data_IF_385225162412
#
_entry.id   IF_385225162412
#
_cell.length_a   1.000
_cell.length_b   1.000
_cell.length_c   1.000
_cell.angle_alpha   90.00
_cell.angle_beta   90.00
_cell.angle_gamma   90.00
#
_symmetry.space_group_name_H-M   'P 1'
#
loop_
_entity.id
_entity.type
_entity.pdbx_description
1 polymer ?
#
# COMPACT_ATOMS: atom_id res chain seq x y z
N UNK A 1 5.10 -14.21 11.35
CA UNK A 1 3.78 -12.85 10.70
C UNK A 1 4.23 -12.36 10.27
N UNK A 2 4.04 -11.94 8.78
CA UNK A 2 4.63 -10.86 7.82
C UNK A 2 3.92 -9.71 7.67
N UNK A 3 3.01 -9.25 8.46
CA UNK A 3 1.82 -8.51 7.95
C UNK A 3 2.54 -7.09 8.54
N UNK A 4 3.26 -6.78 9.76
CA UNK A 4 4.14 -5.61 9.81
C UNK A 4 4.97 -4.99 9.04
N UNK A 5 5.67 -5.96 8.30
CA UNK A 5 6.56 -5.67 7.27
C UNK A 5 6.00 -5.19 5.99
N UNK A 6 4.41 -5.54 5.47
CA UNK A 6 3.71 -5.83 4.42
C UNK A 6 2.90 -4.60 4.86
N UNK A 7 2.64 -3.52 5.54
CA UNK A 7 1.22 -3.02 5.61
C UNK A 7 1.60 -1.43 4.65
N UNK A 8 2.95 -1.50 4.85
CA UNK A 8 3.14 0.23 4.25
C UNK A 8 2.75 0.46 2.94
N UNK A 9 2.07 1.51 2.70
CA UNK A 9 1.69 1.79 1.09
C UNK A 9 1.58 0.64 -0.21
N UNK A 10 0.69 -0.22 0.54
CA UNK A 10 0.25 -1.26 -0.24
C UNK A 10 1.69 -2.27 -0.65
N UNK A 11 2.93 -2.14 0.02
CA UNK A 11 3.94 -2.49 -0.02
C UNK A 11 5.22 -2.10 -0.79
N UNK A 12 6.46 -2.55 -0.59
CA UNK A 12 7.62 -2.14 -1.13
C UNK A 12 8.21 -3.30 -1.94
N UNK A 13 8.64 -2.93 -2.95
CA UNK A 13 9.52 -4.09 -3.90
C UNK A 13 10.29 -4.57 -3.42
N UNK A 14 11.55 -5.11 -4.29
CA UNK A 14 12.83 -5.10 -3.92
C UNK A 14 13.12 -3.96 -4.56
N UNK A 15 13.37 -3.49 -5.28
CA UNK A 15 14.04 -2.35 -5.83
C UNK A 15 13.82 -0.98 -5.09
N UNK A 16 12.61 -1.00 -4.58
CA UNK A 16 11.99 0.24 -3.13
C UNK A 16 12.98 0.05 -2.48
N UNK A 17 12.81 -1.50 -2.02
CA UNK A 17 14.08 -2.09 -0.04
C UNK A 17 15.59 -1.59 -0.44
N UNK A 18 15.92 -1.52 -2.07
CA UNK A 18 17.30 -0.79 -2.26
C UNK A 18 17.52 0.16 -2.03
N UNK A 19 16.78 1.13 -3.09
CA UNK A 19 16.50 2.49 -2.90
C UNK A 19 16.43 3.68 -1.84
N UNK A 20 15.84 2.68 -0.77
CA UNK A 20 15.61 2.69 0.70
C UNK A 20 16.47 2.81 1.62
N UNK A 21 17.47 1.55 1.19
CA UNK A 21 18.51 0.97 2.16
C UNK A 21 18.02 -0.13 3.62
N UNK A 22 16.80 -0.49 2.47
CA UNK A 22 15.75 -1.74 3.63
C UNK A 22 17.32 -2.75 3.16
N UNK A 23 16.74 -3.98 4.22
CA UNK A 23 16.92 -5.38 3.82
C UNK A 23 15.90 -5.93 2.41
N UNK A 24 16.98 -6.00 1.39
CA UNK A 24 16.55 -6.67 0.31
C UNK A 24 15.50 -7.39 0.28
N UNK A 25 14.61 -7.38 0.18
CA UNK A 25 13.26 -8.36 -0.01
C UNK A 25 12.06 -7.92 -0.53
N UNK A 26 10.90 -8.67 -0.80
CA UNK A 26 9.59 -7.86 -1.43
C UNK A 26 8.64 -7.78 -0.27
N UNK A 27 8.36 -6.86 -0.06
CA UNK A 27 7.60 -5.82 1.41
C UNK A 27 5.97 -6.50 0.20
N UNK A 28 5.43 -6.69 -0.48
CA UNK A 28 4.23 -6.67 -1.28
C UNK A 28 3.59 -7.57 -0.35
N UNK A 29 2.16 -7.25 -0.15
CA UNK A 29 0.80 -8.20 0.50
C UNK A 29 0.94 -9.84 -0.06
N UNK A 30 1.00 -10.93 0.17
CA UNK A 30 0.83 -12.25 -0.37
C UNK A 30 -0.67 -13.01 0.22
N UNK A 31 -0.98 -12.46 1.24
CA UNK A 31 -2.10 -13.10 1.72
C UNK A 31 -2.96 -12.13 2.16
N UNK A 32 -4.57 -12.72 1.87
CA UNK A 32 -5.55 -11.80 2.50
C UNK A 32 -5.38 -11.00 3.36
N UNK A 33 -4.61 -11.76 4.62
CA UNK A 33 -5.04 -10.43 6.10
C UNK A 33 -3.77 -9.56 6.12
N UNK A 34 -2.49 -9.95 5.32
CA UNK A 34 -1.46 -9.32 4.73
C UNK A 34 -2.37 -7.62 3.71
N UNK A 35 -3.43 -8.18 2.91
CA UNK A 35 -4.00 -7.20 1.57
C UNK A 35 -4.94 -6.36 3.09
N UNK A 36 -5.63 -6.82 3.62
CA UNK A 36 -6.93 -6.46 4.46
C UNK A 36 -6.12 -5.55 5.44
N UNK A 37 -4.77 -5.51 6.24
CA UNK A 37 -4.17 -4.40 7.64
C UNK A 37 -3.39 -3.34 6.13
N UNK A 38 -2.76 -4.16 5.06
CA UNK A 38 -2.32 -2.88 4.23
C UNK A 38 -3.50 -1.90 3.50
N UNK A 39 -4.65 -2.16 3.29
CA UNK A 39 -5.80 -1.40 2.72
C UNK A 39 -6.17 -0.87 3.94
N UNK A 40 -6.75 -1.15 5.00
CA UNK A 40 -7.40 -0.40 6.24
C UNK A 40 -5.73 0.50 6.75
N UNK A 41 -4.36 0.69 7.17
CA UNK A 41 -3.66 1.70 6.48
C UNK A 41 -3.73 2.60 6.08
N UNK A 42 -4.45 2.31 4.63
CA UNK A 42 -4.60 3.18 3.64
C UNK A 42 -5.89 3.85 3.87
N UNK A 43 -6.49 3.76 4.60
CA UNK A 43 -7.87 4.63 4.46
C UNK A 43 -7.14 5.48 5.94
N UNK A 44 -6.40 5.27 7.01
CA UNK A 44 -5.78 6.26 7.26
C UNK A 44 -5.13 7.43 7.60
N UNK A 45 -4.74 8.45 7.95
CA UNK A 45 -3.84 9.47 8.03
C UNK A 45 -3.62 9.90 9.64
N UNK A 46 -2.58 9.30 10.06
CA UNK A 46 -2.84 9.28 11.70
C UNK A 46 -4.13 8.55 12.03
N UNK A 47 -4.68 9.73 12.97
CA UNK A 47 -5.70 9.50 13.32
C UNK A 47 -7.13 9.65 12.73
N UNK A 48 -7.31 10.37 11.46
CA UNK A 48 -7.92 10.68 10.66
C UNK A 48 -8.39 9.61 9.12
N UNK A 49 -9.91 8.81 9.18
CA UNK A 49 -10.09 8.24 8.58
C UNK A 49 -10.32 9.15 7.18
N UNK A 50 -9.20 8.90 6.26
CA UNK A 50 -9.64 9.08 4.76
C UNK A 50 -10.22 8.35 3.43
N UNK A 51 -10.30 8.77 2.58
CA UNK A 51 -10.50 7.93 1.17
C UNK A 51 -9.41 7.36 0.66
N UNK A 52 -9.74 6.38 0.01
CA UNK A 52 -8.04 5.54 -0.73
C UNK A 52 -7.54 6.90 -1.87
N UNK A 53 -8.91 7.97 -2.27
CA UNK A 53 -7.86 8.99 -2.87
C UNK A 53 -7.06 9.79 -2.80
N UNK A 54 -7.69 10.53 -1.70
CA UNK A 54 -6.65 11.23 -0.17
C UNK A 54 -4.93 10.25 -0.62
N UNK A 55 -5.35 9.00 -0.13
CA UNK A 55 -3.80 8.26 0.15
C UNK A 55 -3.60 7.67 -0.97
N UNK A 56 -3.57 8.04 -2.14
CA UNK A 56 -3.16 8.12 -3.85
C UNK A 56 -2.47 9.18 -4.04
N UNK A 57 -3.48 10.22 -4.17
CA UNK A 57 -2.50 11.62 -4.02
C UNK A 57 -1.11 12.05 -3.33
N UNK A 58 -1.29 11.61 -1.64
CA UNK A 58 -0.37 11.42 -0.79
C UNK A 58 0.78 10.90 -1.52
N UNK A 59 0.72 9.90 -2.53
CA UNK A 59 1.83 8.66 -2.53
C UNK A 59 1.95 9.44 -4.04
N UNK A 60 1.21 9.65 -4.91
CA UNK A 60 1.60 10.36 -6.11
C UNK A 60 2.79 11.63 -6.08
N UNK A 61 2.32 13.05 -5.00
CA UNK A 61 2.99 13.79 -4.53
C UNK A 61 4.46 13.32 -3.68
N UNK A 62 4.50 12.33 -3.33
CA UNK A 62 5.82 11.70 -2.78
C UNK A 62 6.75 10.75 -3.76
N UNK A 63 6.34 10.19 -4.67
CA UNK A 63 6.61 9.31 -5.09
C UNK A 63 6.81 9.04 -6.71
N UNK A 64 6.23 10.17 -6.94
CA UNK A 64 5.99 10.51 -8.65
C UNK A 64 4.55 10.05 -9.27
N UNK A 65 3.90 10.70 -9.70
CA UNK A 65 2.37 10.67 -10.54
C UNK A 65 2.62 8.88 -11.05
N UNK A 66 3.57 8.32 -11.87
CA UNK A 66 3.33 7.31 -12.40
C UNK A 66 4.12 6.13 -11.81
N UNK A 67 4.45 6.26 -10.32
CA UNK A 67 5.03 5.10 -9.69
C UNK A 67 4.04 4.03 -9.43
N UNK A 68 5.02 2.73 -9.76
CA UNK A 68 3.82 1.24 -9.54
C UNK A 68 2.96 1.52 -8.59
N UNK A 69 3.60 1.49 -7.34
CA UNK A 69 2.76 1.56 -6.11
C UNK A 69 1.35 2.44 -5.68
N UNK A 70 0.99 3.50 -6.86
CA UNK A 70 -0.46 4.28 -7.11
C UNK A 70 -1.35 3.54 -7.44
N UNK A 71 -0.94 2.22 -8.70
CA UNK A 71 -1.51 0.90 -9.38
C UNK A 71 -2.13 -0.02 -8.25
N UNK A 72 -0.93 -0.37 -7.42
CA UNK A 72 -1.13 -1.33 -6.08
C UNK A 72 -2.02 -0.72 -5.24
N UNK A 73 -2.09 0.29 -4.89
CA UNK A 73 -3.18 0.87 -4.06
C UNK A 73 -4.75 1.12 -4.77
N UNK A 74 -4.88 1.11 -5.87
CA UNK A 74 -6.12 0.87 -6.22
C UNK A 74 -6.87 -0.22 -6.28
N UNK A 75 -5.53 -1.02 -6.84
CA UNK A 75 -5.98 -2.48 -7.21
C UNK A 75 -6.71 -3.45 -5.76
N UNK A 76 -5.65 -2.82 -4.95
CA UNK A 76 -6.13 -3.61 -3.57
C UNK A 76 -7.56 -3.09 -2.86
N UNK A 77 -7.47 -1.80 -2.83
CA UNK A 77 -9.25 -1.04 -3.05
C UNK A 77 -10.47 -1.50 -3.52
N UNK A 78 -9.97 -2.05 -4.68
CA UNK A 78 -11.09 -2.86 -5.81
C UNK A 78 -11.23 -3.87 -5.53
N UNK A 79 -10.18 -4.98 -5.11
CA UNK A 79 -10.42 -6.34 -4.61
C UNK A 79 -11.51 -5.78 -3.38
N UNK A 80 -11.34 -5.41 -2.59
CA UNK A 80 -11.47 -5.54 -0.79
C UNK A 80 -13.03 -4.99 -1.25
N UNK A 81 -13.23 -3.72 -1.52
CA UNK A 81 -14.53 -3.11 -1.87
C UNK A 81 -15.66 -3.29 -2.45
N UNK A 82 -15.24 -3.42 -4.16
CA UNK A 82 -15.88 -3.73 -5.13
C UNK A 82 -16.46 -5.24 -5.46
N UNK A 83 -15.88 -6.38 -3.97
CA UNK A 83 -15.93 -7.47 -4.22
C UNK A 83 -17.44 -7.70 -3.53
N UNK A 84 -17.62 -6.18 -3.18
CA UNK A 84 -19.30 -7.07 -2.40
C UNK A 84 -20.35 -5.96 -3.00
N UNK A 85 -20.01 -5.33 -3.59
CA UNK A 85 -21.15 -4.48 -4.78
C UNK A 85 -21.69 -4.92 -5.35
#
# INVERSE_FOLDING_TARGET
INIVERHIGTGLTEDDARQLGLPIKDYTPQTLEEKIVSHADNLFNGADEVDVEFTIEKWKRKLGENHPSIEKLRKNHEELVLRFE
#
